data_IF_588510798926
#
_entry.id   IF_588510798926
#
_cell.length_a   1.000
_cell.length_b   1.000
_cell.length_c   1.000
_cell.angle_alpha   90.00
_cell.angle_beta   90.00
_cell.angle_gamma   90.00
#
_symmetry.space_group_name_H-M   'P 1'
#
loop_
_entity.id
_entity.type
_entity.pdbx_description
1 polymer ?
#
# COMPACT_ATOMS: atom_id res chain seq x y z
N UNK A 1 9.08 23.36 49.07
CA UNK A 1 9.68 24.19 48.25
C UNK A 1 11.28 23.75 48.24
N UNK A 2 12.10 23.27 47.54
CA UNK A 2 12.14 23.64 45.81
C UNK A 2 11.73 23.05 44.87
N UNK A 3 10.50 23.10 43.98
CA UNK A 3 10.52 22.94 42.45
C UNK A 3 12.52 23.38 41.65
N UNK A 4 13.31 22.41 41.46
CA UNK A 4 14.19 22.55 39.94
C UNK A 4 13.08 22.35 39.18
N UNK A 5 12.73 22.58 37.76
CA UNK A 5 12.35 22.03 37.11
C UNK A 5 13.50 22.55 35.87
N UNK A 6 13.92 20.73 35.47
CA UNK A 6 14.84 21.49 34.42
C UNK A 6 14.73 22.20 33.46
N UNK A 7 14.72 23.18 32.42
CA UNK A 7 14.18 24.09 31.41
C UNK A 7 14.40 22.68 30.50
N UNK A 8 13.58 22.81 29.02
CA UNK A 8 13.94 23.30 27.81
C UNK A 8 14.72 22.20 27.03
N UNK A 9 14.82 21.41 26.48
CA UNK A 9 16.00 20.60 25.55
C UNK A 9 14.90 20.55 24.11
N UNK A 10 13.70 21.01 23.60
CA UNK A 10 13.27 21.69 21.97
C UNK A 10 13.66 23.18 21.86
N UNK A 11 15.04 23.56 22.25
CA UNK A 11 15.61 24.79 21.86
C UNK A 11 16.18 24.66 20.89
N UNK A 12 17.01 23.65 20.33
CA UNK A 12 18.08 23.35 19.19
C UNK A 12 17.71 22.27 18.29
N UNK A 13 16.51 22.03 17.57
CA UNK A 13 16.37 21.62 16.43
C UNK A 13 15.88 22.83 15.27
N UNK A 14 16.60 22.67 14.34
CA UNK A 14 16.72 23.21 13.22
C UNK A 14 14.93 22.32 12.23
N UNK A 15 14.03 23.26 11.82
CA UNK A 15 13.41 22.62 10.63
C UNK A 15 13.75 22.71 9.57
N UNK A 16 14.52 21.88 8.87
CA UNK A 16 15.18 21.81 7.54
C UNK A 16 14.51 21.88 6.10
N UNK A 17 13.65 20.73 6.18
CA UNK A 17 12.49 20.89 5.38
C UNK A 17 10.98 20.60 5.72
N UNK A 18 10.06 21.28 5.49
CA UNK A 18 8.70 21.05 5.75
C UNK A 18 7.62 19.94 4.73
N UNK A 19 7.54 18.98 5.14
CA UNK A 19 6.86 17.99 4.25
C UNK A 19 6.86 16.66 5.42
N UNK A 20 6.06 15.61 4.43
CA UNK A 20 6.30 13.81 4.37
C UNK A 20 7.49 13.20 4.15
N UNK A 21 8.06 13.06 4.42
CA UNK A 21 8.43 13.43 5.49
C UNK A 21 9.32 14.64 5.89
N UNK A 22 9.23 15.29 7.41
CA UNK A 22 9.72 16.59 7.82
C UNK A 22 11.34 16.27 8.07
N UNK A 23 12.17 17.04 7.63
CA UNK A 23 13.61 16.76 7.92
C UNK A 23 13.72 17.61 8.98
N UNK A 24 14.24 17.36 10.31
CA UNK A 24 15.37 18.32 11.32
C UNK A 24 16.72 17.78 11.77
N UNK A 25 17.16 19.09 11.49
CA UNK A 25 18.42 19.43 11.99
C UNK A 25 18.43 19.29 13.54
N UNK A 26 19.41 18.27 14.00
CA UNK A 26 19.61 18.03 15.62
C UNK A 26 20.71 18.69 16.26
N UNK A 27 20.72 19.63 16.87
CA UNK A 27 21.92 20.43 17.20
C UNK A 27 22.26 19.85 18.56
N UNK A 28 23.11 19.10 18.37
CA UNK A 28 23.65 18.02 19.82
C UNK A 28 24.34 18.95 21.13
N UNK A 29 23.85 19.09 22.13
CA UNK A 29 24.69 19.52 23.33
C UNK A 29 25.50 18.29 23.81
N UNK A 30 26.40 18.72 24.44
CA UNK A 30 27.65 18.17 25.64
C UNK A 30 26.51 18.61 26.78
N UNK A 31 26.44 17.41 27.46
CA UNK A 31 26.27 16.95 29.32
C UNK A 31 27.35 16.33 29.40
N UNK A 32 28.26 16.71 30.92
CA UNK A 32 29.27 15.94 31.25
C UNK A 32 28.52 15.60 32.37
N UNK A 33 28.42 14.81 32.47
CA UNK A 33 27.34 13.78 33.85
C UNK A 33 29.11 13.26 34.72
N UNK A 34 28.61 13.10 35.45
CA UNK A 34 29.34 13.12 36.72
C UNK A 34 30.30 11.59 36.41
N UNK A 35 31.56 11.91 37.34
CA UNK A 35 32.28 10.50 37.34
C UNK A 35 31.94 9.16 36.83
N UNK A 36 31.61 8.68 35.77
CA UNK A 36 31.41 7.20 35.60
C UNK A 36 32.72 6.66 35.83
N UNK A 37 33.15 5.76 36.53
CA UNK A 37 34.76 5.17 36.44
C UNK A 37 34.41 3.99 35.62
N UNK A 38 35.24 4.39 33.94
CA UNK A 38 35.78 3.56 33.09
C UNK A 38 34.56 2.35 32.29
N UNK A 39 33.97 3.06 31.29
CA UNK A 39 34.14 2.22 30.22
C UNK A 39 33.64 3.56 29.53
N UNK A 40 34.62 3.00 28.18
CA UNK A 40 34.92 3.83 27.16
C UNK A 40 33.73 5.41 26.68
N UNK A 41 34.37 6.36 26.57
CA UNK A 41 33.60 7.86 26.06
C UNK A 41 32.44 7.48 25.64
N UNK A 42 31.53 7.88 26.48
CA UNK A 42 29.75 7.37 26.40
C UNK A 42 29.44 8.92 26.47
N UNK A 43 29.19 9.57 24.90
CA UNK A 43 28.45 10.65 24.74
C UNK A 43 27.00 10.30 24.63
N UNK A 44 26.36 10.42 25.43
CA UNK A 44 24.63 10.03 25.53
C UNK A 44 23.75 11.36 25.17
N UNK A 45 22.98 11.44 23.86
CA UNK A 45 22.24 11.98 23.26
C UNK A 45 20.61 12.13 23.62
N UNK A 46 20.30 13.25 24.45
CA UNK A 46 18.74 13.06 24.55
C UNK A 46 18.04 13.86 23.82
N UNK A 47 17.44 13.21 23.17
CA UNK A 47 16.25 13.82 22.02
C UNK A 47 14.89 13.71 23.36
N UNK A 48 14.41 14.75 23.56
CA UNK A 48 12.86 14.78 24.05
C UNK A 48 11.60 15.95 23.59
N UNK A 49 10.85 15.28 23.00
CA UNK A 49 9.99 15.41 22.32
C UNK A 49 8.82 16.22 23.39
N UNK A 50 8.32 17.45 23.40
CA UNK A 50 7.53 18.26 24.41
C UNK A 50 6.25 18.41 24.24
N UNK A 51 5.59 17.44 23.05
CA UNK A 51 4.29 17.59 22.78
C UNK A 51 3.39 16.64 24.10
N UNK A 52 3.00 17.76 25.00
CA UNK A 52 1.92 17.44 25.71
C UNK A 52 0.96 16.59 25.71
N UNK A 53 1.00 15.20 25.16
CA UNK A 53 -0.07 14.50 25.16
C UNK A 53 0.50 12.72 25.01
N UNK A 54 -0.62 12.23 25.30
CA UNK A 54 -0.75 10.86 26.28
C UNK A 54 -0.21 9.68 25.82
N UNK A 55 0.92 9.30 26.60
CA UNK A 55 1.42 8.00 26.54
C UNK A 55 0.97 6.32 26.14
N UNK A 56 -1.21 6.71 25.44
CA UNK A 56 -1.33 5.41 25.10
C UNK A 56 -1.64 5.71 23.34
N UNK A 57 -1.11 6.58 23.06
CA UNK A 57 -1.26 6.60 21.52
C UNK A 57 0.00 6.97 21.11
N UNK A 58 -0.01 6.62 19.18
CA UNK A 58 1.60 6.68 18.93
C UNK A 58 2.08 8.42 19.01
N UNK A 59 3.39 8.40 19.27
CA UNK A 59 3.92 10.00 19.93
C UNK A 59 3.78 10.86 18.67
N UNK A 60 4.25 10.16 17.45
CA UNK A 60 4.63 10.35 16.03
C UNK A 60 3.36 10.12 14.80
N UNK A 61 2.90 11.06 14.56
CA UNK A 61 1.62 11.16 13.34
C UNK A 61 1.78 10.27 12.07
N UNK A 62 3.41 11.17 11.75
CA UNK A 62 3.96 11.31 10.33
C UNK A 62 5.52 10.22 10.56
N UNK A 63 6.38 9.98 9.42
CA UNK A 63 7.66 10.07 9.27
C UNK A 63 8.57 10.94 9.31
N UNK A 64 9.02 11.03 10.25
CA UNK A 64 10.20 11.98 10.80
C UNK A 64 11.72 11.72 10.30
N UNK A 65 12.63 12.61 9.53
CA UNK A 65 13.82 12.46 9.33
C UNK A 65 14.82 13.31 10.41
N UNK A 66 15.68 12.66 11.42
CA UNK A 66 16.39 13.91 12.00
C UNK A 66 17.70 13.48 11.32
N UNK A 67 18.58 14.51 11.38
CA UNK A 67 20.04 14.68 10.69
C UNK A 67 20.79 15.10 12.01
N UNK A 68 22.06 14.61 12.12
CA UNK A 68 23.25 14.73 13.22
C UNK A 68 24.24 15.36 12.67
N UNK A 69 24.68 16.17 12.15
CA UNK A 69 25.77 17.00 11.98
C UNK A 69 26.82 17.50 13.13
N UNK A 70 27.90 16.94 13.34
CA UNK A 70 29.11 17.32 14.19
C UNK A 70 28.79 18.20 15.59
N UNK A 71 29.62 18.90 15.50
CA UNK A 71 29.33 20.31 16.85
C UNK A 71 30.37 21.37 16.69
N UNK A 72 29.75 22.28 17.38
CA UNK A 72 30.45 23.49 17.01
C UNK A 72 31.84 23.59 17.39
N UNK A 73 32.91 23.80 16.00
CA UNK A 73 34.21 23.84 15.81
C UNK A 73 34.92 22.55 16.71
N UNK A 74 34.17 21.55 15.69
CA UNK A 74 34.23 19.53 15.36
C UNK A 74 33.51 19.12 14.38
N UNK A 75 33.97 19.04 13.07
CA UNK A 75 33.20 18.07 11.83
C UNK A 75 33.18 16.97 12.66
N UNK A 76 32.10 16.12 12.93
CA UNK A 76 32.01 14.45 13.14
C UNK A 76 32.66 14.17 11.62
N UNK A 77 33.82 12.90 11.48
CA UNK A 77 33.99 12.48 10.27
C UNK A 77 32.77 11.59 9.51
N UNK A 78 31.59 11.22 10.14
CA UNK A 78 30.41 10.89 9.74
C UNK A 78 28.81 11.89 9.81
N UNK A 79 27.95 11.63 9.07
CA UNK A 79 26.90 11.88 9.33
C UNK A 79 25.55 11.33 9.94
N UNK A 80 25.08 11.40 11.32
CA UNK A 80 24.00 10.25 11.43
C UNK A 80 22.67 10.59 10.96
N UNK A 81 22.02 10.19 10.50
CA UNK A 81 20.58 9.84 9.99
C UNK A 81 19.69 9.23 10.57
N UNK A 82 18.56 9.33 11.30
CA UNK A 82 17.50 9.07 12.14
C UNK A 82 16.09 8.68 11.40
N UNK A 83 15.78 7.86 11.08
CA UNK A 83 13.88 7.75 10.74
C UNK A 83 13.39 7.30 11.73
N UNK A 84 12.82 8.24 12.06
CA UNK A 84 11.41 7.75 13.39
C UNK A 84 9.98 7.54 12.12
N UNK A 85 9.54 6.54 12.48
CA UNK A 85 8.10 5.81 12.19
C UNK A 85 6.87 6.01 12.96
N UNK A 86 6.21 6.39 13.20
CA UNK A 86 4.58 6.57 13.76
C UNK A 86 4.93 4.34 14.05
N UNK A 87 4.01 4.12 15.25
CA UNK A 87 3.97 2.85 15.59
C UNK A 87 3.44 1.96 14.58
N UNK A 88 3.74 1.26 13.85
CA UNK A 88 3.24 0.26 13.06
C UNK A 88 1.93 -0.89 14.15
N UNK A 89 0.54 -0.83 13.62
CA UNK A 89 -0.84 -1.30 14.44
C UNK A 89 -0.73 -0.49 15.79
N UNK A 90 -0.99 0.24 15.72
CA UNK A 90 -1.44 1.16 16.82
C UNK A 90 -2.90 1.23 17.20
N UNK A 91 -3.48 1.80 18.01
CA UNK A 91 -5.28 1.87 18.10
C UNK A 91 -5.88 2.93 16.88
N UNK A 92 -4.66 3.18 15.97
CA UNK A 92 -5.59 3.83 14.95
C UNK A 92 -5.64 2.60 13.16
N UNK A 93 -5.64 1.88 13.29
CA UNK A 93 -6.08 0.53 12.29
C UNK A 93 -5.13 0.67 10.58
N UNK A 94 -5.22 -0.03 10.01
CA UNK A 94 -4.43 -0.52 8.71
C UNK A 94 -4.28 0.97 8.11
N UNK A 95 -5.24 1.32 7.93
CA UNK A 95 -5.11 2.97 6.77
C UNK A 95 -3.78 3.88 7.60
N UNK A 96 -3.56 3.61 8.42
CA UNK A 96 -2.28 4.43 8.95
C UNK A 96 -0.95 4.05 8.73
N UNK A 97 -1.13 2.66 8.71
CA UNK A 97 0.14 1.97 8.15
C UNK A 97 0.27 2.23 6.52
N UNK A 98 -0.45 2.45 5.81
CA UNK A 98 -0.68 2.81 4.41
C UNK A 98 0.18 4.57 4.34
N UNK A 99 -0.13 5.65 4.98
CA UNK A 99 0.22 6.32 5.39
C UNK A 99 1.94 6.48 5.24
N UNK A 100 2.12 5.42 6.57
CA UNK A 100 3.53 4.79 7.21
C UNK A 100 4.45 4.53 6.28
N UNK A 101 3.78 3.96 4.75
CA UNK A 101 4.37 2.61 4.12
C UNK A 101 4.64 3.78 2.85
N UNK A 102 3.75 4.89 2.80
CA UNK A 102 3.53 5.99 1.58
C UNK A 102 4.65 6.96 1.60
N UNK A 103 4.55 7.23 2.84
CA UNK A 103 6.51 8.14 3.23
C UNK A 103 7.57 7.67 3.36
N UNK A 104 7.58 6.69 3.83
CA UNK A 104 8.87 5.59 3.49
C UNK A 104 9.50 5.67 1.83
N UNK A 105 8.83 5.36 0.83
CA UNK A 105 8.23 5.11 -0.14
C UNK A 105 8.90 6.75 -0.90
N UNK A 106 8.35 7.76 -0.28
CA UNK A 106 8.74 9.09 -1.17
C UNK A 106 9.91 9.66 -0.41
N UNK A 107 10.23 8.66 1.08
CA UNK A 107 11.62 9.25 1.60
C UNK A 107 13.04 8.80 0.54
N UNK A 108 12.52 6.97 0.00
CA UNK A 108 13.70 6.38 -0.19
C UNK A 108 13.34 6.36 -1.91
N UNK A 109 12.63 7.06 -2.81
CA UNK A 109 12.32 7.57 -3.51
C UNK A 109 12.92 8.84 -4.27
N UNK A 110 12.88 10.02 -3.27
CA UNK A 110 13.34 11.40 -3.37
C UNK A 110 14.95 11.28 -3.87
N UNK A 111 14.87 12.06 -5.21
CA UNK A 111 16.47 12.74 -4.74
C UNK A 111 17.16 12.81 -4.55
N UNK A 112 16.94 13.90 -3.31
CA UNK A 112 17.20 14.07 -2.08
C UNK A 112 16.92 13.18 -1.07
N UNK A 113 16.71 11.96 -0.93
CA UNK A 113 15.88 11.39 -0.03
C UNK A 113 17.17 10.57 0.28
N UNK A 114 16.84 9.29 1.04
CA UNK A 114 17.49 8.57 1.71
C UNK A 114 17.46 7.18 1.13
N UNK A 115 19.22 7.17 0.01
CA UNK A 115 18.92 6.01 -0.75
C UNK A 115 19.73 4.39 -0.33
N UNK A 116 20.50 4.68 1.36
CA UNK A 116 21.13 3.90 1.45
C UNK A 116 20.47 3.14 3.02
N UNK A 117 20.60 2.31 3.59
CA UNK A 117 19.99 1.98 5.25
C UNK A 117 21.12 1.28 5.57
N UNK A 118 22.11 2.01 7.05
CA UNK A 118 22.94 0.96 7.64
C UNK A 118 22.30 -0.15 8.93
N UNK A 119 21.32 0.59 9.24
CA UNK A 119 20.76 -0.44 10.24
C UNK A 119 18.84 -0.70 10.03
N UNK A 120 17.80 -0.88 10.63
CA UNK A 120 16.31 -1.28 10.51
C UNK A 120 16.39 -1.36 11.84
N UNK A 121 16.25 -0.65 13.05
CA UNK A 121 16.12 -0.50 14.63
C UNK A 121 14.45 -0.95 14.73
N UNK A 122 14.35 -2.20 15.06
CA UNK A 122 12.99 -3.02 15.80
C UNK A 122 13.02 -2.77 17.37
N UNK A 123 11.92 -1.57 17.89
CA UNK A 123 12.17 -1.07 19.16
C UNK A 123 11.60 -1.88 19.84
N UNK A 124 11.57 -2.51 21.17
CA UNK A 124 10.81 -3.08 22.15
C UNK A 124 10.96 -2.94 23.33
N UNK A 125 10.12 -3.64 24.37
CA UNK A 125 10.18 -3.13 26.21
C UNK A 125 11.49 -4.75 26.52
N UNK A 126 12.39 -4.02 27.42
CA UNK A 126 12.63 -5.30 27.98
C UNK A 126 11.90 -6.25 29.08
N UNK A 127 10.30 -5.78 28.93
CA UNK A 127 9.49 -6.39 30.22
C UNK A 127 8.85 -7.39 28.59
N UNK A 128 8.78 -7.11 27.23
CA UNK A 128 8.12 -8.31 26.81
C UNK A 128 8.13 -9.43 26.78
N UNK A 129 7.50 -10.22 27.36
CA UNK A 129 7.30 -11.51 27.55
C UNK A 129 7.29 -12.54 26.52
N UNK A 130 6.43 -12.47 25.46
CA UNK A 130 6.04 -13.22 24.68
C UNK A 130 5.75 -12.15 23.31
N UNK A 131 6.27 -12.65 22.06
CA UNK A 131 5.31 -12.31 20.92
C UNK A 131 3.90 -12.34 20.92
N UNK A 132 3.28 -11.13 21.29
CA UNK A 132 2.01 -11.31 21.20
C UNK A 132 1.90 -11.10 19.32
N UNK A 133 0.46 -11.18 19.37
CA UNK A 133 -0.19 -11.48 17.82
C UNK A 133 0.46 -9.60 17.47
N UNK A 134 0.37 -9.25 18.71
CA UNK A 134 0.33 -7.27 17.73
C UNK A 134 1.85 -7.38 17.50
N UNK A 135 3.24 -7.82 18.33
CA UNK A 135 4.17 -7.98 18.10
C UNK A 135 5.06 -8.50 16.71
N UNK A 136 3.95 -9.60 16.69
CA UNK A 136 4.46 -10.56 15.52
C UNK A 136 3.92 -9.67 13.92
N UNK A 137 2.67 -8.65 14.33
CA UNK A 137 1.73 -8.16 12.81
C UNK A 137 3.22 -6.84 12.72
N UNK A 138 3.99 -6.28 13.89
CA UNK A 138 4.58 -5.30 13.46
C UNK A 138 5.64 -5.97 12.73
N UNK A 139 6.53 -7.07 13.46
CA UNK A 139 7.52 -7.43 12.71
C UNK A 139 7.60 -7.53 11.33
N UNK A 140 6.05 -8.54 10.73
CA UNK A 140 5.64 -9.11 9.91
C UNK A 140 5.77 -7.97 9.15
N UNK A 141 4.83 -6.56 9.41
CA UNK A 141 4.82 -5.58 8.72
C UNK A 141 5.97 -4.63 8.40
N UNK A 142 6.84 -4.38 9.22
CA UNK A 142 8.06 -3.71 8.80
C UNK A 142 8.65 -4.56 7.68
N UNK A 143 9.22 -6.16 8.16
CA UNK A 143 9.85 -7.03 7.30
C UNK A 143 9.11 -6.77 5.94
N UNK A 144 8.12 -6.64 5.45
CA UNK A 144 7.31 -6.63 4.40
C UNK A 144 7.71 -5.40 3.45
N UNK A 145 8.10 -4.12 3.73
CA UNK A 145 8.56 -3.26 3.22
C UNK A 145 9.82 -3.51 2.60
N UNK A 146 10.44 -4.38 2.75
CA UNK A 146 12.05 -4.06 2.50
C UNK A 146 12.10 -5.38 1.76
N UNK A 147 13.28 -4.90 0.61
CA UNK A 147 14.17 -5.74 0.05
C UNK A 147 14.37 -7.14 0.06
N UNK A 148 14.74 -8.17 -0.42
CA UNK A 148 15.68 -9.37 -0.03
C UNK A 148 17.14 -8.39 0.42
N UNK A 149 18.14 -8.99 1.18
CA UNK A 149 19.34 -8.56 1.83
C UNK A 149 19.42 -7.48 3.07
N UNK A 150 18.19 -6.78 3.45
CA UNK A 150 18.25 -6.01 4.28
C UNK A 150 18.22 -7.19 5.61
N UNK A 151 18.17 -8.34 5.39
CA UNK A 151 18.07 -8.97 6.96
C UNK A 151 18.92 -8.75 7.73
N UNK A 152 20.21 -8.61 7.77
CA UNK A 152 22.03 -8.51 8.61
C UNK A 152 21.72 -7.19 8.62
N UNK A 153 21.04 -6.59 8.68
CA UNK A 153 20.66 -4.72 8.57
C UNK A 153 19.79 -4.89 10.13
N UNK A 154 19.21 -5.40 9.96
CA UNK A 154 17.71 -5.06 11.40
C UNK A 154 18.55 -5.64 12.58
N UNK A 155 18.65 -4.94 13.60
CA UNK A 155 18.61 -5.16 14.97
C UNK A 155 17.79 -4.61 15.50
N UNK A 156 17.36 -5.63 16.74
CA UNK A 156 16.48 -5.18 18.13
C UNK A 156 17.00 -4.23 18.80
N UNK A 157 16.57 -2.95 19.77
CA UNK A 157 16.58 -2.46 20.15
C UNK A 157 15.90 -2.29 21.35
N UNK A 158 16.11 -2.60 22.61
CA UNK A 158 15.92 -2.98 23.92
C UNK A 158 15.65 -1.67 24.74
N UNK A 159 14.39 -1.18 24.95
CA UNK A 159 13.86 -0.25 25.75
C UNK A 159 13.64 -0.24 27.34
N UNK A 160 13.69 0.96 28.28
CA UNK A 160 13.52 0.42 29.73
C UNK A 160 14.05 -0.62 30.10
N UNK A 161 15.36 -0.99 29.64
CA UNK A 161 16.46 -1.90 30.21
C UNK A 161 16.63 -1.34 31.56
N UNK A 162 16.39 -2.02 32.78
CA UNK A 162 16.73 -1.96 34.33
C UNK A 162 18.66 -2.33 34.70
N UNK A 163 19.20 -2.93 33.19
CA UNK A 163 20.34 -3.39 32.90
C UNK A 163 20.81 -3.94 33.62
N UNK A 164 19.70 -5.34 33.35
CA UNK A 164 19.81 -6.45 33.52
C UNK A 164 19.59 -7.71 32.15
N UNK A 165 20.20 -8.30 32.26
CA UNK A 165 19.81 -9.39 31.04
C UNK A 165 18.30 -9.69 30.25
N UNK A 166 17.99 -9.11 29.85
CA UNK A 166 16.52 -9.02 29.36
C UNK A 166 16.00 -10.31 28.29
N UNK A 167 16.22 -11.65 29.69
CA UNK A 167 16.33 -12.95 29.03
C UNK A 167 14.81 -13.06 28.40
N UNK A 168 13.56 -12.78 28.69
CA UNK A 168 12.23 -13.06 28.30
C UNK A 168 12.18 -12.35 26.65
N UNK A 169 12.87 -10.80 26.63
CA UNK A 169 12.57 -10.55 25.25
C UNK A 169 13.72 -11.04 24.38
N UNK A 170 14.87 -11.77 24.46
CA UNK A 170 16.13 -12.27 23.49
C UNK A 170 15.18 -13.82 23.72
N UNK A 171 14.50 -14.59 24.15
CA UNK A 171 14.14 -15.73 24.11
C UNK A 171 12.56 -15.81 23.06
N UNK A 172 12.46 -14.51 22.87
CA UNK A 172 11.20 -14.24 22.03
C UNK A 172 11.90 -13.66 20.76
N UNK A 173 13.09 -12.57 21.09
CA UNK A 173 13.97 -13.07 19.12
C UNK A 173 14.22 -13.89 18.84
N UNK A 174 14.70 -14.78 19.90
CA UNK A 174 15.05 -16.36 18.81
C UNK A 174 14.17 -16.91 18.33
N UNK A 175 12.94 -17.19 19.38
CA UNK A 175 11.99 -18.16 18.63
C UNK A 175 11.33 -17.40 17.44
N UNK A 176 11.33 -16.18 16.92
CA UNK A 176 10.94 -15.07 15.98
C UNK A 176 11.93 -15.52 14.80
N UNK A 177 13.03 -16.47 14.85
CA UNK A 177 14.23 -16.28 14.25
C UNK A 177 14.90 -14.60 13.69
N UNK A 178 14.87 -13.88 14.62
CA UNK A 178 15.09 -12.88 14.46
C UNK A 178 16.82 -12.27 15.00
N UNK A 179 17.61 -12.47 14.03
CA UNK A 179 19.46 -12.62 13.92
C UNK A 179 19.70 -11.62 14.89
N UNK A 180 19.57 -11.46 15.87
CA UNK A 180 19.95 -10.59 16.83
C UNK A 180 22.00 -10.58 17.01
N UNK A 181 22.59 -9.54 16.93
CA UNK A 181 23.90 -9.37 16.91
C UNK A 181 24.69 -9.93 18.38
N UNK A 182 25.45 -11.23 18.04
CA UNK A 182 25.83 -12.06 19.17
C UNK A 182 27.59 -12.12 18.73
N UNK A 183 28.43 -12.35 19.82
CA UNK A 183 29.75 -12.44 19.64
C UNK A 183 30.10 -13.75 19.99
N UNK A 184 31.49 -13.88 19.51
CA UNK A 184 31.87 -15.49 19.87
C UNK A 184 32.21 -15.83 21.20
N UNK A 185 31.38 -15.29 22.25
CA UNK A 185 31.47 -15.73 23.47
C UNK A 185 30.33 -15.46 24.33
N UNK A 186 28.90 -15.37 23.80
CA UNK A 186 27.70 -15.05 24.26
C UNK A 186 27.40 -13.31 24.61
N UNK A 187 28.32 -12.68 24.98
CA UNK A 187 28.11 -11.41 25.52
C UNK A 187 27.73 -10.67 24.43
N UNK A 188 27.06 -9.36 24.77
CA UNK A 188 26.02 -8.53 23.76
C UNK A 188 27.38 -7.49 23.46
N UNK A 189 28.14 -7.28 22.34
CA UNK A 189 28.42 -6.05 21.89
C UNK A 189 28.17 -6.23 20.33
N UNK A 190 27.34 -5.00 20.38
CA UNK A 190 27.44 -4.03 18.77
C UNK A 190 28.80 -4.20 17.87
N UNK A 191 28.54 -5.65 16.67
CA UNK A 191 29.28 -5.54 15.26
C UNK A 191 27.92 -6.14 14.23
N UNK A 192 27.29 -5.33 13.69
CA UNK A 192 26.87 -6.00 12.51
C UNK A 192 28.03 -5.27 11.57
N UNK A 193 28.59 -6.06 10.68
CA UNK A 193 29.85 -6.04 10.09
C UNK A 193 29.13 -5.88 8.80
N UNK A 194 27.86 -5.59 8.89
CA UNK A 194 27.05 -5.01 7.38
C UNK A 194 27.17 -4.01 6.78
N UNK A 195 27.76 -3.66 5.56
CA UNK A 195 27.51 -2.28 4.96
C UNK A 195 26.35 -1.48 4.90
N UNK A 196 26.24 -0.36 4.40
CA UNK A 196 24.80 -0.14 4.00
C UNK A 196 24.01 -0.76 2.98
N UNK A 197 22.91 -1.08 2.76
CA UNK A 197 22.21 -1.28 2.03
C UNK A 197 21.70 -0.13 1.16
N UNK A 198 21.59 -0.38 -0.09
CA UNK A 198 20.81 0.39 -1.50
C UNK A 198 19.60 -0.04 -0.81
N UNK A 199 18.37 1.11 -1.22
CA UNK A 199 17.25 0.86 -1.15
C UNK A 199 16.53 0.78 -2.42
N UNK A 200 16.78 0.28 -3.21
CA UNK A 200 16.59 0.03 -4.97
C UNK A 200 15.38 -0.81 -4.34
N UNK A 201 16.06 -2.08 -4.06
CA UNK A 201 15.07 -3.04 -4.30
C UNK A 201 13.53 -2.82 -2.81
N UNK A 202 13.98 -2.44 -2.16
CA UNK A 202 12.73 -1.69 -1.24
C UNK A 202 11.79 -0.86 -1.89
N UNK A 203 12.52 0.12 -2.48
CA UNK A 203 11.19 1.18 -3.19
C UNK A 203 10.73 0.08 -4.62
N UNK A 204 11.40 -0.94 -4.96
CA UNK A 204 10.50 -1.65 -6.20
C UNK A 204 9.49 -2.16 -4.92
N UNK A 205 9.79 -3.00 -4.13
CA UNK A 205 8.87 -3.79 -2.93
C UNK A 205 7.58 -3.04 -2.78
N UNK A 206 8.44 -1.70 -2.42
CA UNK A 206 6.83 -0.76 -2.10
C UNK A 206 6.14 -0.56 -3.57
N UNK A 207 6.70 -0.10 -4.62
CA UNK A 207 6.04 -0.08 -5.56
C UNK A 207 4.90 -1.26 -6.04
N UNK A 208 5.79 -2.54 -5.59
CA UNK A 208 4.86 -3.54 -6.49
C UNK A 208 3.72 -3.92 -5.62
N UNK A 209 3.49 -3.60 -4.05
CA UNK A 209 2.34 -3.56 -3.11
C UNK A 209 1.20 -2.51 -3.64
N UNK A 210 1.82 -1.33 -3.62
CA UNK A 210 0.96 -0.19 -4.28
C UNK A 210 0.23 -0.81 -5.25
N UNK A 211 0.81 -1.35 -6.22
CA UNK A 211 0.21 -1.70 -7.49
C UNK A 211 -0.73 -2.65 -7.51
N UNK A 212 -0.30 -3.56 -6.14
CA UNK A 212 -1.19 -5.27 -5.99
C UNK A 212 -2.73 -4.61 -5.41
N UNK A 213 -2.02 -3.69 -4.72
CA UNK A 213 -3.33 -3.42 -4.10
C UNK A 213 -4.58 -2.72 -4.77
N UNK A 214 -3.85 -1.25 -6.41
CA UNK A 214 -4.57 -0.82 -7.01
C UNK A 214 -5.02 -1.72 -8.07
N UNK A 215 -4.60 -2.69 -8.23
CA UNK A 215 -4.84 -3.93 -9.09
C UNK A 215 -5.99 -4.89 -8.44
N UNK A 216 -6.14 -5.19 -7.20
CA UNK A 216 -7.37 -5.97 -6.62
C UNK A 216 -8.49 -4.16 -6.45
N UNK A 217 -8.37 -3.20 -6.24
CA UNK A 217 -9.35 -2.29 -6.03
C UNK A 217 -10.20 -2.12 -7.54
N UNK A 218 -9.30 -2.11 -8.47
CA UNK A 218 -9.96 -2.26 -9.73
C UNK A 218 -10.41 -3.51 -10.23
N UNK A 219 -9.96 -3.72 -9.40
CA UNK A 219 -10.59 -5.59 -10.44
C UNK A 219 -11.93 -5.97 -9.15
N UNK A 220 -12.05 -5.71 -7.96
CA UNK A 220 -13.45 -5.92 -7.37
C UNK A 220 -14.57 -4.89 -8.25
N UNK A 221 -13.61 -3.45 -8.86
CA UNK A 221 -15.12 -2.55 -9.22
C UNK A 221 -15.28 -3.20 -10.45
N UNK A 222 -14.26 -4.03 -11.38
CA UNK A 222 -14.41 -4.36 -12.61
C UNK A 222 -15.64 -6.11 -12.36
N UNK A 223 -15.19 -6.58 -11.37
CA UNK A 223 -15.92 -7.74 -11.30
C UNK A 223 -17.79 -7.33 -11.14
N UNK A 224 -17.82 -6.40 -10.60
CA UNK A 224 -19.11 -5.77 -9.76
C UNK A 224 -20.05 -5.15 -11.20
N UNK A 225 -18.66 -4.87 -11.67
CA UNK A 225 -19.70 -3.91 -13.30
C UNK A 225 -20.00 -5.34 -14.21
N UNK A 226 -19.17 -6.31 -14.17
CA UNK A 226 -19.19 -7.37 -15.08
C UNK A 226 -20.90 -8.61 -14.66
N UNK A 227 -20.98 -8.32 -13.25
CA UNK A 227 -21.94 -9.05 -12.69
C UNK A 227 -23.26 -8.05 -12.94
N UNK A 228 -23.60 -7.34 -12.79
CA UNK A 228 -24.70 -6.02 -13.42
C UNK A 228 -24.46 -6.32 -14.91
N UNK A 229 -23.52 -6.12 -15.51
CA UNK A 229 -23.61 -6.52 -17.08
C UNK A 229 -24.51 -8.25 -17.51
N UNK A 230 -23.89 -9.13 -16.63
CA UNK A 230 -24.42 -10.72 -17.12
C UNK A 230 -25.79 -10.55 -15.98
N UNK A 231 -26.40 -9.44 -15.73
CA UNK A 231 -27.59 -9.27 -14.97
C UNK A 231 -28.46 -8.76 -15.89
N UNK A 232 -28.06 -7.65 -16.76
CA UNK A 232 -28.58 -6.89 -17.78
C UNK A 232 -28.59 -7.85 -19.13
N UNK A 233 -27.55 -8.65 -19.70
CA UNK A 233 -27.52 -9.80 -20.59
C UNK A 233 -29.07 -10.63 -20.10
N UNK A 234 -28.96 -10.97 -19.24
CA UNK A 234 -30.22 -12.39 -18.65
C UNK A 234 -31.29 -12.05 -18.80
N UNK A 235 -31.77 -10.80 -18.12
CA UNK A 235 -32.80 -9.87 -18.44
C UNK A 235 -33.25 -9.94 -20.28
N UNK A 236 -32.27 -9.32 -20.85
CA UNK A 236 -32.20 -9.23 -22.43
C UNK A 236 -32.99 -10.37 -22.88
N UNK A 237 -32.46 -11.66 -22.57
CA UNK A 237 -32.47 -13.30 -22.87
C UNK A 237 -33.57 -13.76 -22.63
N UNK A 238 -34.36 -13.46 -21.20
CA UNK A 238 -35.57 -13.83 -20.87
C UNK A 238 -36.65 -12.97 -21.29
N UNK A 239 -35.92 -11.68 -21.60
CA UNK A 239 -37.21 -10.88 -22.17
C UNK A 239 -37.59 -11.45 -23.98
N UNK A 240 -36.65 -11.83 -24.71
CA UNK A 240 -36.65 -12.52 -25.64
C UNK A 240 -37.40 -13.79 -26.40
N UNK A 241 -36.67 -14.70 -24.75
CA UNK A 241 -37.68 -15.88 -24.87
C UNK A 241 -39.29 -15.62 -25.04
N UNK A 242 -39.81 -14.50 -23.45
CA UNK A 242 -41.06 -14.41 -23.43
C UNK A 242 -41.72 -14.22 -24.82
N UNK A 243 -41.05 -13.22 -25.45
CA UNK A 243 -41.52 -12.42 -26.90
C UNK A 243 -41.51 -13.21 -27.66
N UNK A 244 -40.96 -14.54 -27.95
CA UNK A 244 -40.99 -15.14 -28.61
C UNK A 244 -41.99 -15.40 -29.83
N UNK A 245 -43.19 -15.63 -29.90
CA UNK A 245 -44.43 -15.35 -30.39
C UNK A 245 -44.26 -14.10 -30.95
N UNK A 246 -44.46 -13.13 -30.70
CA UNK A 246 -44.74 -11.59 -31.45
C UNK A 246 -43.82 -11.82 -32.06
N UNK A 247 -42.37 -12.18 -32.10
CA UNK A 247 -41.26 -11.94 -32.78
C UNK A 247 -41.46 -12.81 -33.84
N UNK A 248 -42.11 -14.10 -33.93
CA UNK A 248 -42.34 -14.44 -35.12
C UNK A 248 -43.44 -14.14 -35.80
N UNK A 249 -44.31 -13.32 -35.56
CA UNK A 249 -44.97 -12.59 -36.01
C UNK A 249 -45.00 -11.20 -36.21
N UNK A 250 -43.73 -10.80 -36.35
CA UNK A 250 -43.29 -9.16 -36.97
C UNK A 250 -43.55 -8.57 -36.18
N UNK A 251 -44.28 -8.46 -34.82
CA UNK A 251 -44.87 -7.96 -33.88
C UNK A 251 -43.82 -6.96 -33.60
N UNK A 252 -43.88 -5.30 -33.28
CA UNK A 252 -43.11 -4.57 -32.28
C UNK A 252 -43.49 -4.84 -30.63
N UNK A 253 -42.44 -5.05 -30.20
CA UNK A 253 -42.77 -4.89 -28.68
C UNK A 253 -41.74 -4.40 -27.87
N UNK A 254 -42.12 -3.89 -26.77
CA UNK A 254 -40.92 -3.58 -25.94
C UNK A 254 -40.99 -3.57 -24.43
N UNK A 255 -39.40 -4.01 -24.42
CA UNK A 255 -39.21 -4.44 -22.42
C UNK A 255 -38.41 -2.96 -22.21
N UNK A 256 -38.38 -3.43 -20.64
CA UNK A 256 -37.81 -3.16 -19.61
C UNK A 256 -36.40 -3.66 -19.47
N UNK A 257 -35.49 -3.13 -19.23
CA UNK A 257 -34.06 -3.88 -19.04
C UNK A 257 -33.46 -2.90 -18.43
N UNK A 258 -32.32 -3.12 -17.26
CA UNK A 258 -31.85 -2.55 -16.42
C UNK A 258 -30.83 -2.15 -17.37
N UNK A 259 -30.24 -1.56 -17.73
CA UNK A 259 -28.90 -0.90 -18.28
C UNK A 259 -27.71 -0.03 -17.85
N UNK A 260 -26.39 -0.92 -18.00
CA UNK A 260 -25.54 -0.86 -16.42
C UNK A 260 -24.57 0.33 -17.79
N UNK A 261 -24.89 1.69 -16.64
CA UNK A 261 -23.35 2.05 -17.20
C UNK A 261 -22.60 2.67 -15.85
N UNK A 262 -21.03 3.53 -16.79
CA UNK A 262 -20.26 4.10 -15.50
C UNK A 262 -20.71 5.76 -15.62
N UNK A 263 -20.69 6.13 -14.48
CA UNK A 263 -20.83 7.55 -13.96
C UNK A 263 -19.80 8.41 -13.22
N UNK A 264 -19.57 9.56 -13.08
CA UNK A 264 -18.40 10.44 -12.24
C UNK A 264 -18.85 10.51 -10.45
N UNK A 265 -18.47 10.21 -9.54
CA UNK A 265 -18.93 10.71 -8.57
C UNK A 265 -18.21 11.28 -7.78
N UNK A 266 -17.96 12.75 -6.91
CA UNK A 266 -17.05 12.98 -6.70
C UNK A 266 -16.48 12.09 -5.16
N UNK A 267 -15.33 12.66 -4.82
CA UNK A 267 -14.13 11.79 -3.76
C UNK A 267 -14.27 12.90 -2.53
N UNK A 268 -13.75 12.71 -1.67
CA UNK A 268 -12.93 13.55 -0.70
C UNK A 268 -11.86 13.78 -1.31
N UNK A 269 -11.57 14.82 -2.01
CA UNK A 269 -10.19 15.32 -2.19
C UNK A 269 -9.96 16.48 -1.39
N UNK A 270 -8.69 17.21 -1.40
CA UNK A 270 -8.69 17.98 -1.10
C UNK A 270 -7.00 17.97 -0.30
N UNK A 271 -6.51 19.58 -0.12
CA UNK A 271 -5.22 20.00 0.05
C UNK A 271 -5.09 19.72 1.45
N UNK A 272 -4.61 19.07 2.45
CA UNK A 272 -4.46 19.56 4.08
C UNK A 272 -2.98 20.24 4.11
N UNK A 273 -3.05 21.24 3.96
CA UNK A 273 -2.09 22.16 4.40
C UNK A 273 -1.13 22.58 3.01
N UNK A 274 0.00 22.31 2.73
CA UNK A 274 0.78 22.93 1.89
C UNK A 274 1.34 21.26 1.03
N UNK A 275 1.20 20.51 1.35
CA UNK A 275 2.32 19.18 0.68
C UNK A 275 1.25 18.00 0.31
N UNK A 276 -0.36 17.54 0.49
CA UNK A 276 -1.32 16.93 0.24
C UNK A 276 -1.99 16.71 -1.18
N UNK A 277 -2.03 16.12 -1.92
CA UNK A 277 -3.04 16.15 -2.78
C UNK A 277 -3.61 14.70 -3.16
N UNK A 278 -4.65 14.66 -2.45
CA UNK A 278 -5.80 13.38 -2.41
C UNK A 278 -6.76 13.23 -3.50
N UNK A 279 -6.52 12.49 -4.11
CA UNK A 279 -7.33 12.20 -5.54
C UNK A 279 -7.31 10.75 -6.09
N UNK A 280 -7.95 10.61 -7.05
CA UNK A 280 -7.89 9.12 -7.94
C UNK A 280 -7.14 9.39 -9.20
N UNK A 281 -6.59 8.35 -9.35
CA UNK A 281 -6.07 8.31 -11.18
C UNK A 281 -6.70 7.40 -11.78
N UNK A 282 -7.55 8.10 -13.27
CA UNK A 282 -8.47 7.42 -13.83
C UNK A 282 -8.05 7.62 -15.03
N UNK A 283 -8.51 6.68 -15.68
CA UNK A 283 -8.19 5.98 -17.06
C UNK A 283 -9.95 6.58 -17.56
N UNK A 284 -9.18 7.57 -19.08
CA UNK A 284 -10.10 8.12 -20.12
C UNK A 284 -10.54 7.58 -21.17
N UNK A 285 -9.60 6.15 -21.11
CA UNK A 285 -10.09 5.24 -22.69
C UNK A 285 -10.90 4.49 -21.89
N UNK A 286 -10.61 3.48 -20.78
CA UNK A 286 -10.71 2.41 -20.12
C UNK A 286 -12.21 3.10 -19.09
N UNK A 287 -12.51 4.51 -18.72
CA UNK A 287 -13.22 4.52 -17.97
C UNK A 287 -12.95 3.57 -16.47
N UNK A 288 -11.74 3.68 -15.76
CA UNK A 288 -11.63 2.99 -14.74
C UNK A 288 -10.57 3.69 -13.78
N UNK A 289 -11.13 3.38 -12.63
CA UNK A 289 -10.25 3.79 -11.44
C UNK A 289 -8.74 3.04 -10.86
N UNK A 290 -7.88 3.64 -11.55
CA UNK A 290 -6.49 2.98 -11.75
C UNK A 290 -5.66 3.05 -10.29
N UNK A 291 -6.18 4.15 -9.67
CA UNK A 291 -5.49 3.99 -8.41
C UNK A 291 -6.38 4.93 -7.75
N UNK A 292 -7.19 4.28 -6.66
CA UNK A 292 -7.93 4.87 -5.60
C UNK A 292 -8.64 3.92 -4.52
N UNK A 293 -8.59 3.84 -3.37
CA UNK A 293 -7.84 4.69 -2.51
C UNK A 293 -6.30 4.69 -2.48
N UNK A 294 -5.78 5.78 -1.92
CA UNK A 294 -4.43 5.25 -2.23
C UNK A 294 -3.17 6.67 -2.74
N UNK A 295 -3.32 7.16 -3.74
CA UNK A 295 -2.94 8.20 -4.83
C UNK A 295 -2.80 9.23 -3.65
N UNK A 296 -1.89 9.24 -2.52
CA UNK A 296 -1.84 10.82 -2.23
C UNK A 296 -1.53 11.93 -2.17
N UNK A 297 -0.19 11.77 -2.91
CA UNK A 297 1.60 12.33 -2.71
C UNK A 297 1.86 12.09 -4.06
N UNK A 298 1.43 11.63 -5.07
CA UNK A 298 1.89 11.94 -7.01
C UNK A 298 1.14 13.49 -6.87
N UNK A 299 1.53 14.32 -7.70
CA UNK A 299 1.33 15.41 -8.32
C UNK A 299 0.02 15.58 -9.64
N UNK A 300 0.60 14.34 -10.03
CA UNK A 300 0.13 13.80 -11.50
C UNK A 300 0.03 12.58 -11.92
N UNK A 301 -0.17 11.82 -12.63
CA UNK A 301 -0.73 10.92 -13.25
C UNK A 301 1.06 9.88 -13.74
N UNK A 302 1.86 10.60 -14.35
CA UNK A 302 3.09 10.34 -14.60
C UNK A 302 4.12 10.08 -13.23
N UNK A 303 3.85 10.52 -11.95
CA UNK A 303 4.24 10.33 -11.22
C UNK A 303 3.25 9.51 -9.92
N UNK A 304 2.44 8.22 -10.43
CA UNK A 304 2.02 7.21 -9.96
C UNK A 304 2.55 6.04 -9.75
N UNK A 305 2.40 5.02 -9.04
CA UNK A 305 3.44 4.13 -8.83
C UNK A 305 2.69 2.84 -9.71
N UNK A 306 1.68 3.06 -9.94
CA UNK A 306 0.87 2.33 -10.84
C UNK A 306 1.48 2.63 -12.58
N UNK A 307 1.93 3.54 -12.89
CA UNK A 307 2.24 3.85 -13.99
C UNK A 307 4.25 3.18 -14.21
N UNK A 308 4.33 2.28 -15.39
CA UNK A 308 5.71 1.86 -15.37
C UNK A 308 6.04 1.89 -17.16
N UNK A 309 7.06 2.32 -17.17
CA UNK A 309 7.31 2.43 -18.87
C UNK A 309 6.31 3.30 -19.65
N UNK A 310 6.22 4.29 -18.83
CA UNK A 310 5.03 5.17 -19.45
C UNK A 310 3.66 4.76 -19.60
N UNK A 311 3.21 3.05 -19.26
CA UNK A 311 2.19 2.71 -19.42
C UNK A 311 1.38 2.90 -18.07
N UNK A 312 0.45 2.39 -17.88
CA UNK A 312 -0.39 1.72 -16.65
C UNK A 312 -0.37 0.30 -16.07
N UNK A 313 -0.19 0.10 -15.37
CA UNK A 313 -0.38 -1.43 -14.60
C UNK A 313 -1.20 -1.69 -14.34
N UNK A 314 -2.83 -1.08 -14.11
CA UNK A 314 -3.65 -1.60 -13.52
C UNK A 314 -4.71 -1.03 -14.04
N UNK A 315 -5.06 -0.67 -15.43
CA UNK A 315 -6.20 -0.63 -16.43
C UNK A 315 -6.00 -1.31 -17.28
N UNK A 316 -7.06 -2.18 -17.80
CA UNK A 316 -7.78 -2.64 -19.02
C UNK A 316 -7.22 -2.66 -19.79
N UNK A 317 -6.44 -1.46 -20.80
CA UNK A 317 -6.00 -1.84 -21.83
C UNK A 317 -4.14 -1.55 -21.56
N UNK A 318 -3.80 -1.65 -20.46
CA UNK A 318 -2.49 -0.86 -20.25
C UNK A 318 -2.32 0.85 -20.83
N UNK A 319 -2.80 1.39 -20.67
CA UNK A 319 -2.93 2.79 -21.31
C UNK A 319 -1.90 3.85 -21.18
N UNK A 320 -1.81 4.16 -22.09
CA UNK A 320 -0.23 5.24 -22.00
C UNK A 320 -0.95 6.36 -21.04
N UNK A 321 0.47 6.94 -20.42
CA UNK A 321 0.12 7.96 -19.16
C UNK A 321 -0.82 9.14 -19.72
N UNK A 322 -0.80 9.96 -21.06
CA UNK A 322 -1.61 10.74 -21.72
C UNK A 322 -2.84 10.13 -21.68
N UNK A 323 -3.71 9.08 -21.22
CA UNK A 323 -5.06 8.57 -21.23
C UNK A 323 -5.72 8.51 -19.51
N UNK A 324 -4.31 8.94 -18.78
CA UNK A 324 -4.99 9.23 -17.53
C UNK A 324 -5.11 10.35 -16.78
N UNK A 325 -5.84 10.60 -15.78
CA UNK A 325 -6.16 11.99 -14.93
C UNK A 325 -5.99 11.87 -13.27
N UNK A 326 -5.09 12.65 -12.90
CA UNK A 326 -5.53 12.78 -11.23
C UNK A 326 -6.84 13.51 -11.16
N UNK A 327 -7.53 13.68 -10.40
CA UNK A 327 -9.08 14.05 -10.16
C UNK A 327 -9.74 14.02 -9.11
N UNK A 328 -10.04 14.58 -8.38
CA UNK A 328 -11.28 14.01 -7.32
C UNK A 328 -12.88 13.45 -7.03
N UNK A 329 -12.51 12.55 -8.85
CA UNK A 329 -14.10 12.18 -8.88
C UNK A 329 -13.43 10.58 -8.86
N UNK A 330 -14.35 9.76 -8.80
CA UNK A 330 -13.63 8.24 -9.86
C UNK A 330 -15.11 7.89 -10.60
N UNK A 331 -14.97 7.14 -11.19
CA UNK A 331 -15.91 6.08 -11.86
C UNK A 331 -16.57 5.19 -11.12
N UNK A 332 -18.02 5.22 -10.87
CA UNK A 332 -19.09 4.61 -10.44
C UNK A 332 -19.82 3.42 -11.18
N UNK A 333 -20.10 2.62 -11.16
CA UNK A 333 -21.46 1.83 -11.72
C UNK A 333 -22.54 2.28 -11.37
N UNK A 334 -23.77 2.40 -12.21
CA UNK A 334 -24.76 2.62 -11.83
C UNK A 334 -25.81 2.08 -12.97
N UNK A 335 -27.26 1.39 -12.49
CA UNK A 335 -28.16 0.79 -13.46
C UNK A 335 -29.34 1.97 -13.06
N UNK A 336 -29.72 1.88 -14.51
CA UNK A 336 -31.44 2.55 -15.12
C UNK A 336 -31.92 1.54 -15.80
N UNK A 337 -33.11 1.85 -15.37
CA UNK A 337 -34.50 1.06 -16.40
C UNK A 337 -34.59 2.15 -17.49
N UNK A 338 -34.71 1.45 -19.00
CA UNK A 338 -34.41 1.56 -19.70
C UNK A 338 -35.83 0.86 -20.50
N UNK A 339 -37.01 1.48 -21.77
CA UNK A 339 -37.49 0.66 -22.44
C UNK A 339 -36.66 0.27 -23.68
N UNK A 340 -36.65 -0.56 -23.90
CA UNK A 340 -36.00 -1.18 -25.16
C UNK A 340 -37.14 -1.15 -26.15
N UNK A 341 -36.97 -1.44 -27.70
CA UNK A 341 -37.35 -1.90 -28.93
C UNK A 341 -36.98 -3.47 -29.19
N UNK A 342 -37.60 -4.31 -30.20
CA UNK A 342 -36.43 -5.42 -30.75
C UNK A 342 -35.57 -4.50 -31.74
N UNK A 343 -35.98 -3.40 -32.51
CA UNK A 343 -35.35 -2.64 -33.22
C UNK A 343 -33.86 -1.92 -32.49
N UNK A 344 -33.97 -1.75 -31.19
CA UNK A 344 -33.05 -0.60 -30.09
C UNK A 344 -31.85 -2.37 -30.02
N UNK A 345 -32.40 -3.38 -29.53
CA UNK A 345 -31.44 -4.63 -29.20
C UNK A 345 -30.79 -4.84 -30.55
N UNK A 346 -31.29 -5.01 -31.78
CA UNK A 346 -30.58 -5.40 -32.80
C UNK A 346 -30.11 -4.55 -33.28
N UNK A 347 -29.67 -3.39 -33.17
CA UNK A 347 -29.02 -2.06 -33.51
C UNK A 347 -27.57 -2.37 -32.62
N UNK A 348 -27.58 -2.34 -31.33
CA UNK A 348 -26.52 -2.58 -30.56
C UNK A 348 -25.47 -3.71 -31.58
N UNK A 349 -25.87 -4.42 -32.65
CA UNK A 349 -25.00 -5.47 -32.67
C UNK A 349 -25.17 -5.90 -34.17
N UNK A 350 -25.91 -5.35 -35.22
CA UNK A 350 -25.83 -5.23 -36.62
C UNK A 350 -26.28 -4.28 -37.21
N UNK A 351 -25.73 -3.54 -38.59
CA UNK A 351 -26.24 -3.76 -39.63
C UNK A 351 -25.24 -4.52 -40.88
N UNK A 352 -27.00 -4.22 -41.61
CA UNK A 352 -26.82 -5.42 -42.96
C UNK A 352 -27.02 -6.89 -42.43
N UNK A 353 -28.21 -7.58 -41.79
CA UNK A 353 -28.37 -8.86 -41.97
C UNK A 353 -29.99 -9.22 -41.93
N UNK A 354 -30.59 -10.30 -42.56
CA UNK A 354 -31.69 -10.41 -42.60
C UNK A 354 -32.54 -10.90 -41.44
N UNK A 355 -33.83 -10.53 -41.36
CA UNK A 355 -34.89 -10.39 -39.85
C UNK A 355 -34.85 -11.86 -39.24
N UNK A 356 -34.64 -13.27 -39.97
CA UNK A 356 -34.19 -14.48 -39.08
C UNK A 356 -33.63 -14.75 -38.33
N UNK A 357 -32.09 -14.43 -39.48
CA UNK A 357 -30.72 -14.35 -39.14
C UNK A 357 -30.41 -13.42 -37.83
N UNK A 358 -31.18 -12.37 -37.62
CA UNK A 358 -31.07 -11.23 -36.35
C UNK A 358 -31.44 -11.92 -35.14
N UNK A 359 -32.22 -12.60 -35.16
CA UNK A 359 -32.67 -13.22 -33.81
C UNK A 359 -31.85 -14.33 -33.06
N UNK A 360 -31.05 -15.67 -34.36
CA UNK A 360 -29.75 -16.39 -33.89
C UNK A 360 -28.66 -15.67 -33.54
N UNK A 361 -28.38 -14.56 -34.23
CA UNK A 361 -27.09 -13.42 -34.30
C UNK A 361 -27.72 -12.78 -33.01
N UNK A 362 -28.66 -11.95 -32.81
CA UNK A 362 -28.62 -11.18 -31.17
C UNK A 362 -28.54 -12.50 -29.87
N UNK A 363 -29.18 -13.64 -29.64
CA UNK A 363 -29.08 -14.37 -28.57
C UNK A 363 -27.30 -15.12 -28.87
N UNK A 364 -27.01 -15.43 -29.87
CA UNK A 364 -25.72 -15.50 -30.49
C UNK A 364 -24.39 -14.54 -29.89
N UNK A 365 -24.78 -13.29 -29.77
CA UNK A 365 -23.81 -12.21 -29.90
C UNK A 365 -24.09 -11.78 -27.98
N UNK A 366 -25.44 -12.09 -27.58
CA UNK A 366 -25.18 -12.32 -25.90
C UNK A 366 -24.40 -13.08 -25.18
N UNK A 367 -24.97 -14.09 -25.94
CA UNK A 367 -23.75 -15.45 -25.54
C UNK A 367 -22.42 -15.02 -25.77
N UNK A 368 -21.96 -14.79 -26.62
CA UNK A 368 -20.09 -14.25 -26.90
C UNK A 368 -19.77 -12.74 -25.94
N UNK A 369 -20.99 -12.40 -25.56
CA UNK A 369 -20.59 -11.11 -24.87
C UNK A 369 -20.79 -11.58 -23.34
N UNK A 370 -21.68 -12.86 -22.81
CA UNK A 370 -21.16 -13.37 -21.46
C UNK A 370 -20.13 -13.68 -21.25
N UNK A 371 -19.30 -14.62 -22.37
CA UNK A 371 -18.24 -15.41 -22.49
C UNK A 371 -16.77 -14.49 -22.51
N UNK A 372 -16.89 -13.44 -23.09
CA UNK A 372 -16.06 -12.47 -22.99
C UNK A 372 -15.78 -11.97 -21.87
N UNK A 373 -17.14 -11.41 -20.61
CA UNK A 373 -16.89 -10.71 -19.51
C UNK A 373 -16.08 -11.95 -18.75
N UNK A 374 -16.66 -13.34 -18.83
CA UNK A 374 -15.74 -14.36 -17.87
C UNK A 374 -14.48 -14.29 -18.28
N UNK A 375 -14.17 -14.70 -19.52
CA UNK A 375 -12.94 -14.64 -19.86
C UNK A 375 -11.74 -13.37 -19.19
N UNK A 376 -12.75 -12.03 -19.22
CA UNK A 376 -11.72 -11.40 -18.90
C UNK A 376 -11.74 -11.05 -17.38
N UNK A 377 -12.73 -11.41 -16.70
CA UNK A 377 -12.73 -11.90 -14.85
C UNK A 377 -11.58 -12.61 -15.05
N UNK A 378 -10.96 -13.44 -15.83
CA UNK A 378 -10.08 -14.73 -15.60
C UNK A 378 -8.73 -13.72 -15.69
N UNK A 379 -8.82 -13.32 -16.99
CA UNK A 379 -7.41 -12.38 -17.02
C UNK A 379 -6.95 -11.84 -16.21
N UNK A 380 -7.53 -10.92 -15.89
CA UNK A 380 -7.59 -10.14 -14.41
C UNK A 380 -6.92 -10.46 -13.30
N UNK A 381 -7.82 -11.90 -12.62
CA UNK A 381 -7.02 -12.67 -11.95
C UNK A 381 -6.04 -13.22 -11.81
N UNK A 382 -5.17 -13.19 -13.12
CA UNK A 382 -4.21 -13.72 -13.40
C UNK A 382 -3.12 -12.19 -13.14
N UNK A 383 -3.52 -11.38 -13.92
CA UNK A 383 -2.54 -10.16 -13.43
C UNK A 383 -2.31 -9.47 -12.04
N UNK A 384 -3.43 -9.67 -11.11
CA UNK A 384 -3.21 -9.58 -9.94
C UNK A 384 -2.25 -10.78 -9.34
N UNK A 385 -2.56 -12.05 -9.23
CA UNK A 385 -1.65 -13.44 -8.86
C UNK A 385 -0.39 -12.55 -9.25
N UNK A 386 -0.28 -12.23 -10.44
CA UNK A 386 0.99 -12.22 -11.32
C UNK A 386 1.78 -10.99 -10.14
N UNK A 387 1.64 -10.19 -9.68
CA UNK A 387 2.09 -9.16 -8.64
C UNK A 387 2.15 -9.82 -7.68
N UNK A 388 1.87 -10.97 -7.05
CA UNK A 388 1.92 -11.55 -5.55
C UNK A 388 3.24 -12.32 -5.91
N UNK A 389 3.35 -13.09 -7.25
CA UNK A 389 4.33 -13.33 -7.30
C UNK A 389 6.04 -13.24 -7.90
N UNK A 390 5.52 -11.76 -8.04
CA UNK A 390 6.35 -10.40 -8.16
C UNK A 390 7.40 -10.38 -7.14
N UNK A 391 6.43 -10.08 -5.88
CA UNK A 391 6.48 -9.64 -4.70
C UNK A 391 7.44 -11.12 -4.02
N UNK A 392 7.06 -12.20 -4.24
CA UNK A 392 7.93 -13.03 -3.68
C UNK A 392 8.99 -13.65 -3.83
N UNK A 393 9.50 -12.82 -5.03
CA UNK A 393 10.94 -12.66 -5.42
C UNK A 393 11.89 -11.71 -5.12
N UNK A 394 11.35 -10.66 -4.94
CA UNK A 394 12.23 -9.42 -4.43
C UNK A 394 11.93 -8.98 -3.22
N UNK A 395 10.88 -9.01 -1.91
CA UNK A 395 10.73 -8.63 -1.18
C UNK A 395 11.22 -9.82 0.24
N UNK A 396 12.14 -9.25 0.85
CA UNK A 396 12.32 -10.03 2.16
C UNK A 396 10.84 -10.41 2.75
N UNK A 397 9.78 -10.37 2.91
CA UNK A 397 8.47 -11.43 3.31
C UNK A 397 7.43 -10.43 2.75
N UNK A 398 6.78 -11.35 1.30
CA UNK A 398 6.32 -11.24 0.87
C UNK A 398 4.49 -11.35 1.36
N UNK A 399 4.33 -12.59 1.57
CA UNK A 399 3.07 -12.76 2.58
C UNK A 399 3.29 -12.09 3.78
N UNK A 400 2.58 -10.69 4.14
CA UNK A 400 2.52 -10.00 5.31
C UNK A 400 1.05 -10.38 5.83
N UNK A 401 0.51 -9.98 7.04
CA UNK A 401 -0.79 -9.88 7.53
C UNK A 401 -1.52 -8.69 7.07
N UNK A 402 -0.80 -7.61 6.73
CA UNK A 402 -1.11 -6.26 6.24
C UNK A 402 -1.12 -6.23 4.95
N UNK A 403 -1.01 -7.77 3.96
CA UNK A 403 -1.50 -7.86 2.75
C UNK A 403 -2.57 -8.86 2.72
N UNK A 404 -3.05 -9.33 3.78
CA UNK A 404 -4.03 -10.49 3.95
C UNK A 404 -5.32 -9.62 3.75
N UNK A 405 -5.60 -8.83 3.71
CA UNK A 405 -7.01 -8.23 2.98
C UNK A 405 -7.09 -8.44 1.61
N UNK A 406 -5.88 -8.01 0.96
CA UNK A 406 -5.80 -8.39 -0.75
C UNK A 406 -5.42 -9.69 -1.01
N UNK A 407 -4.96 -10.52 0.01
CA UNK A 407 -4.88 -12.03 -1.00
C UNK A 407 -6.25 -12.77 -0.32
N UNK A 408 -6.90 -12.59 0.58
CA UNK A 408 -8.05 -13.23 1.04
C UNK A 408 -8.95 -13.05 -0.30
N UNK A 409 -8.71 -11.89 -0.58
CA UNK A 409 -10.02 -11.76 -2.02
C UNK A 409 -9.40 -12.52 -2.99
N UNK A 410 -7.93 -12.55 -3.42
CA UNK A 410 -7.83 -13.18 -4.51
C UNK A 410 -7.77 -14.83 -4.17
N UNK A 411 -7.50 -15.07 -2.91
CA UNK A 411 -8.02 -16.50 -2.41
C UNK A 411 -9.40 -17.06 -3.13
N UNK A 412 -9.98 -16.33 -2.65
CA UNK A 412 -11.68 -16.37 -2.56
C UNK A 412 -11.89 -16.39 -4.14
N UNK A 413 -11.50 -15.10 -5.06
CA UNK A 413 -11.72 -15.68 -6.31
C UNK A 413 -10.82 -16.82 -7.21
N UNK A 414 -9.44 -17.23 -6.46
CA UNK A 414 -9.05 -18.26 -7.43
C UNK A 414 -9.77 -19.47 -6.72
N UNK A 415 -10.40 -19.57 -5.47
CA UNK A 415 -11.68 -21.18 -5.24
C UNK A 415 -12.34 -20.85 -6.38
N UNK A 416 -13.47 -19.70 -6.22
CA UNK A 416 -14.72 -19.79 -7.25
C UNK A 416 -13.80 -20.17 -8.61
N UNK A 417 -12.62 -19.65 -8.77
CA UNK A 417 -12.55 -20.30 -10.32
C UNK A 417 -12.16 -22.18 -10.80
N UNK A 418 -11.34 -22.27 -9.74
CA UNK A 418 -11.32 -23.91 -9.23
C UNK A 418 -9.74 -24.01 -9.68
N UNK A 419 -9.32 -22.58 -9.23
CA UNK A 419 -7.69 -23.31 -9.31
C UNK A 419 -6.88 -23.42 -8.41
N UNK A 420 -7.03 -24.57 -7.33
CA UNK A 420 -6.70 -25.34 -6.33
C UNK A 420 -4.76 -24.89 -6.20
N UNK A 421 -4.28 -25.18 -7.23
CA UNK A 421 -1.93 -25.00 -6.81
C UNK A 421 -2.33 -23.64 -6.31
N UNK A 422 -2.76 -22.51 -7.03
CA UNK A 422 -2.58 -21.19 -7.01
C UNK A 422 -3.21 -20.55 -5.23
N UNK A 423 -4.60 -21.45 -4.98
CA UNK A 423 -4.54 -21.28 -3.67
C UNK A 423 -4.09 -22.18 -2.77
N UNK A 424 -3.17 -22.92 -3.33
CA UNK A 424 -2.02 -23.66 -2.03
C UNK A 424 -0.79 -23.00 -2.04
N UNK A 425 -0.26 -22.02 -3.48
CA UNK A 425 0.94 -21.15 -2.97
C UNK A 425 0.32 -20.06 -2.28
N UNK A 426 -0.77 -19.16 -1.89
CA UNK A 426 -1.27 -17.91 -1.64
C UNK A 426 -1.56 -18.37 0.07
#
# INVERSE_FOLDING_TARGET
QRTRGSPDIISKSVLLHPGSPSIYQLGPKKETFGTLTKLTDEVCFQIVDEGKRSQTKSQTSDVIVYQVFGFEGKTLPYSLTIIDTPGFGDTRRIEHDILVTQGLLDLFRSADGVHEVNAVGLVMKSSENRLSDRLWYIFDSVMSLFGKGIEKNIVALITHSNGTNPENVLQALEAAEIKCARDEKNQEQRKTKTGPQKMNTTVEVLNERVRLTACIQNLQERIGFIEEKQTEIKQTEEALKKHEEEMKKNKNFTVEVDETYKDKKPIKGGMWGLVFYDGAVTCKVCEENCHYPGCTTAPSPQRCEILKDGRCTSCTRKCPVEDHVKEEKIYVTKTRRVKKTLEDMKKKYEDNLAEREKKSSLLENLKTEMNQLEADKTRWLEEAYQHVVNLEKIALKAHSISTYVHLDFLIEKMKEKGDAEKVQEL
#
